data_IF_382988076273
#
_entry.id   IF_382988076273
#
_cell.length_a   1.000
_cell.length_b   1.000
_cell.length_c   1.000
_cell.angle_alpha   90.00
_cell.angle_beta   90.00
_cell.angle_gamma   90.00
#
_symmetry.space_group_name_H-M   'P 1'
#
loop_
_entity.id
_entity.type
_entity.pdbx_description
1 polymer ?
#
# COMPACT_ATOMS: atom_id res chain seq x y z
N UNK A 1 4.60 -17.49 -14.96
CA UNK A 1 2.80 -18.10 -14.63
C UNK A 1 2.81 -16.79 -13.80
N UNK A 2 2.20 -15.57 -14.32
CA UNK A 2 2.19 -14.63 -13.07
C UNK A 2 0.55 -15.31 -12.72
N UNK A 3 0.78 -15.14 -11.68
CA UNK A 3 -0.73 -14.81 -10.47
C UNK A 3 -1.33 -13.63 -11.36
N UNK A 4 -2.28 -13.39 -12.01
CA UNK A 4 -3.12 -12.09 -12.13
C UNK A 4 -3.34 -11.54 -10.36
N UNK A 5 -2.31 -10.94 -10.15
CA UNK A 5 -2.25 -10.55 -8.76
C UNK A 5 -3.72 -9.09 -8.82
N UNK A 6 -4.44 -9.25 -7.91
CA UNK A 6 -5.52 -8.25 -7.52
C UNK A 6 -5.64 -7.29 -6.32
N UNK A 7 -5.98 -6.25 -6.22
CA UNK A 7 -6.26 -5.47 -4.97
C UNK A 7 -6.96 -6.37 -4.15
N UNK A 8 -7.70 -7.52 -4.83
CA UNK A 8 -8.36 -8.33 -3.61
C UNK A 8 -7.21 -8.69 -2.35
N UNK A 9 -6.02 -8.57 -2.56
CA UNK A 9 -5.06 -9.39 -1.70
C UNK A 9 -4.69 -7.76 -0.58
N UNK A 10 -5.07 -6.62 -0.91
CA UNK A 10 -4.91 -5.54 -0.14
C UNK A 10 -5.86 -5.41 0.95
N UNK A 11 -5.46 -5.14 2.31
CA UNK A 11 -6.85 -4.68 3.18
C UNK A 11 -7.80 -3.44 2.22
N UNK A 12 -9.16 -3.70 3.08
CA UNK A 12 -9.92 -2.92 2.20
C UNK A 12 -9.45 -1.00 2.98
N UNK A 13 -9.16 -1.19 4.35
CA UNK A 13 -8.40 0.11 4.77
C UNK A 13 -7.18 -0.24 5.91
N UNK A 14 -6.51 1.02 5.77
CA UNK A 14 -5.65 0.79 6.65
C UNK A 14 -5.50 1.47 8.15
N UNK A 15 -4.93 1.57 9.29
CA UNK A 15 -4.96 2.18 10.58
C UNK A 15 -3.81 2.81 10.64
N UNK A 16 -4.36 3.95 11.01
CA UNK A 16 -3.44 5.19 11.30
C UNK A 16 -3.70 5.95 12.75
N UNK A 17 -3.05 5.53 13.40
CA UNK A 17 -2.71 6.00 15.11
C UNK A 17 -3.11 7.54 15.32
N UNK A 18 -4.20 8.07 15.95
CA UNK A 18 -4.08 9.46 16.24
C UNK A 18 -4.22 9.67 17.71
N UNK A 19 -3.36 9.26 18.08
CA UNK A 19 -2.96 9.33 19.97
C UNK A 19 -4.12 9.11 20.36
N UNK A 20 -4.54 9.78 21.48
CA UNK A 20 -5.50 9.81 22.42
C UNK A 20 -6.77 9.56 21.30
N UNK A 21 -6.93 10.04 20.23
CA UNK A 21 -8.73 9.79 19.83
C UNK A 21 -8.56 8.42 19.43
N UNK A 22 -7.64 7.59 19.04
CA UNK A 22 -8.13 6.17 18.68
C UNK A 22 -6.91 5.89 17.67
N UNK A 23 -7.64 5.10 17.04
CA UNK A 23 -7.00 4.33 15.43
C UNK A 23 -8.81 5.05 14.47
N UNK A 24 -7.68 5.61 13.38
CA UNK A 24 -8.81 5.72 11.99
C UNK A 24 -8.51 5.06 11.17
N UNK A 25 -9.48 4.65 10.43
CA UNK A 25 -9.45 3.65 9.22
C UNK A 25 -9.81 4.22 7.74
N UNK A 26 -8.45 4.47 7.38
CA UNK A 26 -8.43 5.09 5.81
C UNK A 26 -8.47 3.81 4.97
N UNK A 27 -9.30 4.10 3.81
CA UNK A 27 -10.07 3.50 3.00
C UNK A 27 -8.61 3.49 1.96
N UNK A 28 -7.87 2.06 1.68
CA UNK A 28 -6.66 1.93 1.44
C UNK A 28 -7.38 1.92 -0.76
N UNK A 29 -8.59 1.36 -1.09
CA UNK A 29 -8.89 1.01 -2.29
C UNK A 29 -9.90 2.20 -3.01
N UNK A 30 -9.50 3.10 -2.47
CA UNK A 30 -9.90 4.28 -3.11
C UNK A 30 -9.23 5.43 -3.56
N UNK A 31 -9.56 6.24 -4.57
CA UNK A 31 -8.96 7.30 -5.04
C UNK A 31 -8.67 8.28 -4.06
N UNK A 32 -6.70 8.87 -4.01
CA UNK A 32 -6.41 9.47 -2.72
C UNK A 32 -6.68 10.73 -2.86
N UNK A 33 -6.96 11.58 -4.21
CA UNK A 33 -7.56 12.62 -4.27
C UNK A 33 -8.15 13.35 -4.20
N UNK A 34 -8.22 14.41 -3.42
CA UNK A 34 -9.73 14.86 -3.10
C UNK A 34 -10.92 15.17 -3.84
N UNK A 35 -10.30 15.60 -4.60
CA UNK A 35 -10.73 16.44 -6.37
C UNK A 35 -11.58 15.17 -6.89
N UNK A 36 -11.49 13.90 -6.31
CA UNK A 36 -12.18 12.92 -7.12
C UNK A 36 -12.35 11.19 -6.15
N UNK A 37 -13.81 11.52 -6.01
CA UNK A 37 -14.63 10.57 -4.86
C UNK A 37 -14.44 9.24 -5.52
N UNK A 38 -13.49 8.50 -6.50
CA UNK A 38 -13.84 7.28 -6.79
C UNK A 38 -13.52 5.95 -6.06
N UNK A 39 -14.92 5.17 -5.76
CA UNK A 39 -14.24 4.39 -4.94
C UNK A 39 -13.80 2.79 -5.69
N UNK A 40 -13.55 2.86 -6.81
CA UNK A 40 -12.83 1.59 -7.48
C UNK A 40 -11.17 2.16 -8.39
N UNK A 41 -10.12 1.56 -7.98
CA UNK A 41 -9.26 1.37 -8.32
C UNK A 41 -8.93 0.22 -9.86
N UNK A 42 -8.10 0.47 -10.51
CA UNK A 42 -7.51 -0.26 -11.68
C UNK A 42 -6.14 -0.82 -11.30
N UNK A 43 -5.89 -2.01 -10.97
CA UNK A 43 -4.37 -2.17 -11.12
C UNK A 43 -3.41 -2.37 -12.13
N UNK A 44 -2.59 -1.87 -12.00
CA UNK A 44 -1.43 -1.26 -13.11
C UNK A 44 -0.39 -2.66 -13.15
N UNK A 45 0.32 -2.25 -12.13
CA UNK A 45 1.43 -3.46 -11.77
C UNK A 45 1.49 -3.53 -10.48
N UNK A 46 2.36 -4.66 -10.26
CA UNK A 46 2.71 -4.79 -8.75
C UNK A 46 4.52 -4.85 -8.65
N UNK A 47 5.13 -4.46 -7.87
CA UNK A 47 6.57 -4.59 -8.12
C UNK A 47 7.06 -5.32 -6.36
N UNK A 48 7.69 -6.10 -6.08
CA UNK A 48 8.16 -6.26 -5.02
C UNK A 48 9.75 -6.35 -5.11
N UNK A 49 10.31 -5.87 -3.55
CA UNK A 49 11.78 -5.78 -3.46
C UNK A 49 11.79 -5.70 -1.90
N UNK A 50 12.96 -7.00 -1.52
CA UNK A 50 13.42 -8.34 -2.35
C UNK A 50 12.25 -8.85 -2.72
N UNK A 51 12.19 -9.78 -3.99
CA UNK A 51 11.36 -10.65 -4.56
C UNK A 51 10.92 -12.10 -3.13
N UNK A 52 11.96 -12.48 -2.47
CA UNK A 52 11.99 -12.88 -1.22
C UNK A 52 12.84 -12.75 0.05
N UNK A 53 12.15 -12.84 0.94
CA UNK A 53 12.65 -13.13 2.42
C UNK A 53 13.49 -14.16 2.59
N UNK A 54 15.08 -14.17 2.68
CA UNK A 54 15.42 -14.98 3.69
C UNK A 54 15.47 -15.87 5.02
N UNK A 55 14.59 -15.04 5.65
CA UNK A 55 14.01 -15.51 6.87
C UNK A 55 14.82 -15.80 8.28
N UNK A 56 15.71 -14.53 8.09
CA UNK A 56 17.05 -14.56 9.27
C UNK A 56 17.55 -12.88 9.55
N UNK A 57 17.27 -12.87 10.70
CA UNK A 57 17.12 -12.01 11.00
C UNK A 57 16.08 -10.49 10.86
N UNK A 58 16.65 -9.27 10.41
CA UNK A 58 15.58 -7.84 10.61
C UNK A 58 15.86 -8.24 8.75
N UNK A 59 14.63 -7.78 8.30
CA UNK A 59 14.60 -7.67 6.79
C UNK A 59 13.37 -6.88 6.71
N UNK A 60 13.24 -6.26 5.56
CA UNK A 60 12.30 -5.36 5.02
C UNK A 60 11.98 -6.17 3.45
N UNK A 61 10.67 -6.00 2.68
CA UNK A 61 10.12 -6.18 1.92
C UNK A 61 9.04 -5.08 1.55
N UNK A 62 9.00 -4.37 0.49
CA UNK A 62 8.56 -3.35 -0.42
C UNK A 62 7.99 -3.86 -1.28
N UNK A 63 6.79 -4.00 -1.28
CA UNK A 63 5.49 -3.66 -2.51
C UNK A 63 5.01 -2.80 -3.08
N UNK A 64 5.16 -2.29 -4.06
CA UNK A 64 4.94 -1.27 -4.72
C UNK A 64 3.61 -1.86 -5.83
N UNK A 65 2.76 -1.36 -5.59
CA UNK A 65 1.39 -1.43 -6.35
C UNK A 65 0.82 -0.12 -6.84
N UNK A 66 0.84 -0.45 -8.21
CA UNK A 66 0.39 0.49 -9.11
C UNK A 66 -0.68 0.53 -9.46
N UNK A 67 -1.74 1.64 -9.26
CA UNK A 67 -2.80 1.71 -9.20
C UNK A 67 -3.31 2.76 -10.37
N UNK A 68 -4.12 2.89 -11.18
CA UNK A 68 -4.91 3.90 -11.91
C UNK A 68 -6.33 4.17 -11.31
N UNK A 69 -7.03 5.40 -11.02
CA UNK A 69 -7.96 5.81 -10.91
C UNK A 69 -9.23 5.94 -11.96
N UNK A 70 -10.07 5.11 -12.32
CA UNK A 70 -10.93 5.30 -13.88
C UNK A 70 -11.60 6.60 -14.10
N UNK A 71 -12.00 7.03 -12.72
CA UNK A 71 -12.76 8.41 -13.08
C UNK A 71 -12.01 9.75 -13.49
N UNK A 72 -10.61 9.89 -12.84
CA UNK A 72 -10.19 11.06 -12.89
C UNK A 72 -8.02 10.50 -14.16
N UNK A 73 -8.52 9.41 -13.97
CA UNK A 73 -7.39 8.93 -14.94
C UNK A 73 -5.80 8.95 -14.25
N UNK A 74 -5.72 9.62 -13.26
CA UNK A 74 -4.67 9.68 -12.17
C UNK A 74 -4.19 8.23 -12.06
N UNK A 75 -2.46 8.40 -11.55
CA UNK A 75 -2.20 7.30 -11.04
C UNK A 75 -1.28 7.31 -9.99
N UNK A 76 -1.42 6.53 -8.93
CA UNK A 76 -0.65 6.37 -7.87
C UNK A 76 0.11 5.31 -7.47
N UNK A 77 1.00 4.91 -6.63
CA UNK A 77 1.45 3.92 -6.28
C UNK A 77 1.29 3.45 -4.52
N UNK A 78 0.36 2.43 -4.09
CA UNK A 78 0.57 2.44 -2.94
C UNK A 78 1.50 1.37 -2.26
N UNK A 79 2.37 2.20 -1.77
CA UNK A 79 3.78 1.12 -1.48
C UNK A 79 3.47 0.69 -0.08
N UNK A 80 3.62 -0.53 0.11
CA UNK A 80 3.54 -1.70 1.64
C UNK A 80 4.81 -1.69 1.63
N UNK A 81 5.34 -1.66 2.95
CA UNK A 81 6.62 -2.10 4.09
C UNK A 81 6.56 -2.42 4.55
N UNK A 82 6.79 -4.13 4.62
CA UNK A 82 6.67 -4.71 5.50
C UNK A 82 8.17 -5.48 6.33
N UNK A 83 7.79 -5.39 7.79
CA UNK A 83 9.28 -5.73 7.74
C UNK A 83 9.36 -6.71 8.75
N UNK A 84 9.99 -7.89 8.82
CA UNK A 84 10.18 -9.35 8.94
C UNK A 84 11.35 -9.11 10.33
N UNK A 85 10.93 -9.88 10.71
CA UNK A 85 12.17 -10.45 11.97
C UNK A 85 12.08 -12.09 11.98
N UNK A 86 13.12 -12.86 11.86
CA UNK A 86 13.25 -14.51 12.02
C UNK A 86 12.05 -14.89 10.72
N UNK A 87 11.67 -14.73 9.65
CA UNK A 87 10.83 -14.89 8.62
C UNK A 87 9.55 -14.73 9.39
N UNK A 88 9.14 -14.30 10.48
CA UNK A 88 7.85 -13.72 10.92
C UNK A 88 7.78 -11.90 10.89
N UNK A 89 6.41 -11.93 10.40
CA UNK A 89 5.61 -10.59 9.58
C UNK A 89 5.44 -9.71 10.81
N UNK A 90 6.38 -8.77 11.61
CA UNK A 90 6.06 -7.46 12.47
C UNK A 90 5.31 -6.56 12.09
N UNK A 91 5.28 -5.80 11.05
CA UNK A 91 4.06 -4.61 10.84
C UNK A 91 4.28 -4.49 9.08
N UNK A 92 2.92 -4.16 8.48
CA UNK A 92 3.25 -3.26 7.42
C UNK A 92 3.02 -2.17 7.83
N UNK A 93 4.09 -1.16 6.79
CA UNK A 93 3.76 0.46 7.15
C UNK A 93 3.37 0.75 5.41
N UNK A 94 1.67 1.52 5.12
CA UNK A 94 1.48 1.49 4.04
C UNK A 94 1.70 3.30 3.23
N UNK A 95 2.19 3.14 2.41
CA UNK A 95 2.32 5.25 2.14
C UNK A 95 1.97 5.13 0.20
N UNK A 96 1.59 5.91 0.14
CA UNK A 96 1.35 6.67 -1.08
C UNK A 96 2.15 7.41 -1.95
N UNK A 97 2.94 7.38 -3.09
CA UNK A 97 3.63 7.60 -3.93
C UNK A 97 2.51 8.19 -4.96
N UNK A 98 2.68 9.68 -5.14
CA UNK A 98 2.19 10.54 -6.39
C UNK A 98 2.86 9.77 -7.70
N UNK A 99 2.33 10.13 -8.87
CA UNK A 99 2.70 9.77 -10.28
C UNK A 99 3.90 10.47 -11.03
N UNK A 100 4.17 11.91 -10.25
CA UNK A 100 5.69 12.24 -9.79
C UNK A 100 6.60 11.88 -9.46
N UNK A 101 6.09 10.67 -8.43
CA UNK A 101 7.40 9.88 -7.42
C UNK A 101 7.24 10.98 -6.12
N UNK A 102 6.44 11.66 -5.96
CA UNK A 102 6.50 11.98 -4.35
C UNK A 102 6.00 11.46 -3.41
N UNK A 103 6.40 11.09 -2.09
CA UNK A 103 6.12 10.30 -0.99
C UNK A 103 5.04 11.29 -0.66
N UNK A 104 3.45 10.91 -0.31
CA UNK A 104 2.40 11.74 0.27
C UNK A 104 2.24 11.20 1.89
N UNK A 105 2.91 10.59 1.94
CA UNK A 105 3.21 9.63 3.75
C UNK A 105 2.64 8.80 3.80
N UNK A 106 2.92 8.38 5.05
CA UNK A 106 2.29 7.27 5.70
C UNK A 106 0.77 7.36 5.97
N UNK A 107 0.09 6.19 5.30
CA UNK A 107 -1.60 6.03 5.62
C UNK A 107 -1.91 5.40 6.20
N UNK A 108 -0.93 4.22 7.14
CA UNK A 108 -1.11 3.84 7.95
C UNK A 108 -0.49 2.10 8.23
N UNK A 109 -0.98 1.52 9.67
CA UNK A 109 -0.49 0.00 9.35
C UNK A 109 -1.44 -1.10 9.47
N UNK A 110 -1.03 -2.61 9.37
CA UNK A 110 -1.97 -3.36 9.55
C UNK A 110 -1.02 -4.46 9.55
#
# INVERSE_FOLDING_TARGET
MSKDRSLDELPDQVFVALGRRGMEGIPLKECTYEECNASDLELISVQTDPAQISGDGQETQIEDWEVKCPDCDRKFTIRLKTRFFDGERMDTMTNIIDDEGNDLGWLGSY
#
